data_IF_640385511123
#
_entry.id   IF_640385511123
#
_cell.length_a   1.000
_cell.length_b   1.000
_cell.length_c   1.000
_cell.angle_alpha   90.00
_cell.angle_beta   90.00
_cell.angle_gamma   90.00
#
_symmetry.space_group_name_H-M   'P 1'
#
loop_
_entity.id
_entity.type
_entity.pdbx_description
1 polymer ?
#
# COMPACT_ATOMS: atom_id res chain seq x y z
N UNK A 1 2.79 -10.46 1.61
CA UNK A 1 1.74 -10.96 2.93
C UNK A 1 1.90 -11.99 2.99
N UNK A 2 2.04 -13.05 2.83
CA UNK A 2 1.50 -14.71 3.28
C UNK A 2 2.88 -15.12 4.47
N UNK A 3 3.93 -14.52 4.57
CA UNK A 3 5.33 -14.38 5.46
C UNK A 3 4.92 -13.26 6.44
N UNK A 4 4.58 -12.05 5.85
CA UNK A 4 3.74 -11.44 7.34
C UNK A 4 2.67 -11.97 7.79
N UNK A 5 1.38 -12.57 7.12
CA UNK A 5 0.21 -12.93 7.75
C UNK A 5 0.91 -13.69 9.00
N UNK A 6 1.94 -14.90 8.56
CA UNK A 6 2.53 -15.85 9.69
C UNK A 6 2.78 -15.03 11.14
N UNK A 7 3.58 -14.07 10.45
CA UNK A 7 4.50 -13.52 11.61
C UNK A 7 3.32 -12.06 12.33
N UNK A 8 2.30 -11.82 11.95
CA UNK A 8 1.16 -11.28 12.31
C UNK A 8 0.44 -11.85 13.09
N UNK A 9 -0.02 -13.20 12.52
CA UNK A 9 -0.41 -14.39 13.56
C UNK A 9 0.29 -14.48 14.85
N UNK A 10 1.32 -14.78 14.99
CA UNK A 10 1.86 -15.17 16.18
C UNK A 10 2.10 -13.94 16.64
N UNK A 11 1.44 -12.71 16.60
CA UNK A 11 1.73 -11.67 17.59
C UNK A 11 0.13 -11.36 17.83
N UNK A 12 -0.62 -11.84 17.56
CA UNK A 12 -1.61 -11.64 17.84
C UNK A 12 -2.62 -12.50 18.54
N UNK A 13 -3.12 -12.07 19.63
CA UNK A 13 -3.58 -12.93 20.95
C UNK A 13 -4.95 -13.41 20.53
N UNK A 14 -5.75 -13.15 19.54
CA UNK A 14 -7.08 -14.02 18.88
C UNK A 14 -6.42 -15.12 18.06
N UNK A 15 -5.39 -15.63 18.19
CA UNK A 15 -5.28 -16.47 17.55
C UNK A 15 -4.88 -17.36 18.34
N UNK A 16 -5.24 -19.12 18.13
CA UNK A 16 -4.91 -20.28 19.03
C UNK A 16 -3.54 -20.19 18.93
N UNK A 17 -2.73 -20.62 20.01
CA UNK A 17 -1.33 -21.25 20.36
C UNK A 17 -0.71 -19.95 20.47
N UNK A 18 -0.90 -18.68 19.65
CA UNK A 18 -0.13 -17.22 19.91
C UNK A 18 0.95 -16.99 21.38
N UNK A 19 -0.39 -17.45 22.22
CA UNK A 19 0.55 -17.04 23.73
C UNK A 19 1.35 -18.25 24.16
N UNK A 20 1.58 -19.57 23.39
CA UNK A 20 2.12 -20.57 23.99
C UNK A 20 3.81 -19.92 24.38
N UNK A 21 4.02 -19.46 22.91
CA UNK A 21 5.63 -19.19 23.03
C UNK A 21 5.83 -17.49 23.71
N UNK A 22 4.71 -17.06 23.98
CA UNK A 22 4.71 -15.57 24.53
C UNK A 22 4.76 -14.56 23.81
N UNK A 23 4.30 -14.29 22.39
CA UNK A 23 4.51 -13.24 21.60
C UNK A 23 3.19 -13.07 21.13
N UNK A 24 2.14 -13.31 21.54
CA UNK A 24 0.36 -12.70 21.63
C UNK A 24 0.14 -11.97 22.27
N UNK A 25 -0.25 -11.21 21.81
CA UNK A 25 -0.56 -9.95 22.49
C UNK A 25 0.30 -8.44 21.78
N UNK A 26 1.26 -8.81 21.34
CA UNK A 26 1.90 -7.50 20.45
C UNK A 26 1.32 -7.02 19.87
N UNK A 27 0.64 -7.46 18.92
CA UNK A 27 -0.60 -6.87 18.00
C UNK A 27 -1.46 -5.94 18.63
N UNK A 28 -2.00 -6.03 19.86
CA UNK A 28 -2.53 -5.41 20.95
C UNK A 28 -2.17 -4.43 21.36
N UNK A 29 -0.73 -4.38 22.03
CA UNK A 29 -0.11 -3.48 22.36
C UNK A 29 0.50 -2.66 21.41
N UNK A 30 0.10 -2.97 20.44
CA UNK A 30 1.30 -1.62 19.12
C UNK A 30 -0.20 -0.61 18.99
N UNK A 31 0.86 0.56 18.56
CA UNK A 31 0.15 1.93 18.74
C UNK A 31 -0.14 2.10 17.26
N UNK A 32 0.88 1.31 15.88
CA UNK A 32 0.70 1.82 14.68
C UNK A 32 0.64 0.12 13.90
N UNK A 33 0.62 -0.44 12.80
CA UNK A 33 0.85 -1.33 11.58
C UNK A 33 0.61 -0.56 10.36
N UNK A 34 1.97 -0.66 10.00
CA UNK A 34 2.05 -0.10 8.69
C UNK A 34 2.40 -1.09 7.51
N UNK A 35 1.75 -1.46 6.14
CA UNK A 35 2.19 -1.99 5.42
C UNK A 35 2.49 -1.00 4.34
N UNK A 36 3.55 -1.90 2.92
CA UNK A 36 3.73 -1.68 2.13
C UNK A 36 3.82 -2.86 1.04
N UNK A 37 3.70 -2.27 -0.28
CA UNK A 37 3.63 -3.74 -1.42
C UNK A 37 2.42 -5.00 -0.76
N UNK A 38 2.72 -5.70 -0.52
CA UNK A 38 2.67 -7.12 -0.20
C UNK A 38 2.82 -6.71 1.50
N UNK A 39 2.93 -6.48 2.20
CA UNK A 39 2.45 -6.01 3.22
C UNK A 39 1.74 -5.20 3.70
N UNK A 40 1.22 -4.18 2.83
CA UNK A 40 0.11 -3.58 2.47
C UNK A 40 -1.53 -4.59 2.13
N UNK A 41 -1.52 -5.18 1.25
CA UNK A 41 -2.45 -6.49 1.04
C UNK A 41 -2.87 -6.89 2.21
N UNK A 42 -1.84 -7.06 3.29
CA UNK A 42 -2.23 -8.23 4.65
C UNK A 42 -2.89 -6.69 5.21
N UNK A 43 -2.27 -5.89 5.93
CA UNK A 43 -2.46 -4.83 6.68
C UNK A 43 -4.22 -4.25 5.90
N UNK A 44 -4.19 -4.14 4.37
CA UNK A 44 -5.17 -3.61 3.95
C UNK A 44 -6.22 -4.55 4.17
N UNK A 45 -6.34 -6.22 3.72
CA UNK A 45 -7.09 -7.13 4.31
C UNK A 45 -7.70 -6.81 5.60
N UNK A 46 -7.04 -6.83 6.56
CA UNK A 46 -7.02 -7.25 8.27
C UNK A 46 -7.69 -6.02 8.76
N UNK A 47 -7.72 -4.86 8.45
CA UNK A 47 -8.57 -3.40 8.85
C UNK A 47 -9.52 -3.37 7.76
N UNK A 48 -9.39 -3.54 6.85
CA UNK A 48 -10.62 -3.12 6.38
C UNK A 48 -11.97 -4.41 6.24
N UNK A 49 -11.53 -5.45 6.93
CA UNK A 49 -12.37 -6.46 7.29
C UNK A 49 -12.67 -6.63 8.58
N UNK A 50 -13.04 -5.01 8.92
CA UNK A 50 -13.35 -4.81 10.64
C UNK A 50 -12.25 -5.51 11.36
N UNK A 51 -11.01 -5.21 11.25
CA UNK A 51 -9.82 -5.70 11.98
C UNK A 51 -10.21 -7.22 12.22
N UNK A 52 -9.79 -8.12 11.30
CA UNK A 52 -10.41 -9.96 11.21
C UNK A 52 -8.89 -10.10 11.44
N UNK A 53 -8.65 -11.26 11.90
CA UNK A 53 -7.68 -12.07 12.66
C UNK A 53 -7.12 -12.74 11.21
N UNK A 54 -5.71 -13.04 11.43
CA UNK A 54 -5.40 -14.19 9.93
C UNK A 54 -5.96 -15.46 10.34
N UNK A 55 -5.69 -15.86 11.83
CA UNK A 55 -6.65 -17.49 11.75
C UNK A 55 -8.37 -17.02 11.24
N UNK A 56 -9.08 -16.09 11.38
CA UNK A 56 -10.11 -15.99 10.93
C UNK A 56 -10.66 -16.12 9.64
N UNK A 57 -10.01 -15.27 8.77
CA UNK A 57 -9.20 -15.21 7.55
C UNK A 57 -9.50 -16.82 6.99
N UNK A 58 -8.10 -17.52 7.09
CA UNK A 58 -7.86 -18.97 6.76
C UNK A 58 -8.92 -19.80 7.19
N UNK A 59 -9.80 -19.48 8.36
CA UNK A 59 -10.90 -20.38 8.33
C UNK A 59 -12.27 -20.29 7.98
N UNK A 60 -12.21 -19.18 7.30
CA UNK A 60 -13.18 -18.63 6.43
C UNK A 60 -12.65 -18.78 4.80
N UNK A 61 -14.27 -19.12 3.81
CA UNK A 61 -14.00 -19.13 2.48
C UNK A 61 -14.27 -17.99 1.69
N UNK A 62 -14.21 -17.02 2.64
CA UNK A 62 -14.24 -15.30 2.34
C UNK A 62 -13.52 -14.35 1.40
N UNK A 63 -12.46 -14.62 1.90
CA UNK A 63 -10.81 -14.43 1.86
C UNK A 63 -9.75 -15.13 1.01
N UNK A 64 -8.47 -14.46 0.59
CA UNK A 64 -7.69 -15.41 -0.03
C UNK A 64 -8.18 -16.60 -0.54
N UNK A 65 -8.98 -16.65 -1.23
CA UNK A 65 -9.09 -17.63 -2.29
C UNK A 65 -8.22 -17.79 -3.35
N UNK A 66 -6.93 -17.95 -3.01
CA UNK A 66 -5.49 -17.80 -3.70
C UNK A 66 -5.54 -19.30 -4.75
N UNK A 67 -6.36 -20.15 -4.70
CA UNK A 67 -5.94 -21.26 -4.97
C UNK A 67 -6.26 -20.82 -6.51
N UNK A 68 -7.22 -20.05 -7.25
CA UNK A 68 -7.21 -19.51 -8.71
C UNK A 68 -6.07 -18.20 -8.71
N UNK A 69 -5.49 -18.01 -10.17
CA UNK A 69 -5.22 -16.94 -10.21
C UNK A 69 -5.94 -15.50 -9.92
N UNK A 70 -5.61 -14.43 -9.67
CA UNK A 70 -6.04 -12.90 -9.65
C UNK A 70 -6.67 -12.77 -11.23
N UNK A 71 -5.69 -13.25 -12.00
CA UNK A 71 -6.04 -13.28 -13.63
C UNK A 71 -7.36 -14.59 -13.78
N UNK A 72 -7.58 -15.47 -13.26
CA UNK A 72 -8.51 -16.46 -13.49
C UNK A 72 -9.02 -16.75 -12.43
N UNK A 73 -9.88 -15.70 -11.61
CA UNK A 73 -10.54 -16.11 -10.15
C UNK A 73 -11.61 -17.51 -9.96
N UNK A 74 -12.21 -17.50 -11.62
CA UNK A 74 -12.99 -18.70 -11.83
C UNK A 74 -12.57 -20.03 -11.96
N UNK A 75 -11.29 -20.11 -12.41
CA UNK A 75 -10.56 -21.19 -12.27
C UNK A 75 -11.46 -21.76 -13.75
N UNK A 76 -11.98 -22.91 -13.51
CA UNK A 76 -12.79 -23.89 -14.60
C UNK A 76 -14.10 -22.94 -14.87
N UNK A 77 -14.33 -22.39 -13.99
CA UNK A 77 -16.07 -21.57 -14.75
C UNK A 77 -15.43 -20.36 -14.87
N UNK A 78 -16.24 -20.52 -16.48
CA UNK A 78 -15.92 -19.06 -17.27
C UNK A 78 -16.61 -18.03 -17.19
N UNK A 79 -17.72 -18.67 -16.45
CA UNK A 79 -18.68 -17.36 -16.17
C UNK A 79 -18.51 -16.37 -15.19
N UNK A 80 -18.01 -16.84 -14.44
CA UNK A 80 -17.53 -16.28 -13.24
C UNK A 80 -16.17 -15.53 -13.43
N UNK A 81 -14.99 -15.87 -14.20
CA UNK A 81 -14.42 -15.26 -14.90
C UNK A 81 -14.85 -14.11 -15.79
N UNK A 82 -15.52 -14.42 -16.51
CA UNK A 82 -16.18 -13.33 -17.73
C UNK A 82 -16.92 -12.01 -16.88
N UNK A 83 -17.78 -12.72 -15.64
CA UNK A 83 -18.21 -11.59 -15.14
C UNK A 83 -17.22 -11.03 -13.92
N UNK A 84 -16.16 -11.48 -13.64
CA UNK A 84 -14.89 -10.61 -12.83
C UNK A 84 -14.51 -9.05 -14.07
N UNK A 85 -14.52 -9.46 -14.72
CA UNK A 85 -13.55 -8.82 -15.56
C UNK A 85 -14.62 -7.73 -16.22
N UNK A 86 -15.84 -7.97 -16.67
CA UNK A 86 -17.06 -7.19 -16.62
C UNK A 86 -17.19 -6.26 -15.19
N UNK A 87 -17.16 -6.93 -14.44
CA UNK A 87 -17.37 -5.75 -13.51
C UNK A 87 -16.25 -4.93 -13.20
N UNK A 88 -15.09 -4.88 -13.36
CA UNK A 88 -13.55 -4.51 -12.97
C UNK A 88 -13.64 -3.43 -14.55
N UNK A 89 -14.44 -3.55 -15.35
CA UNK A 89 -14.67 -2.50 -16.67
C UNK A 89 -15.46 -1.70 -16.33
N UNK A 90 -17.30 -1.90 -15.91
CA UNK A 90 -18.02 -1.29 -15.27
C UNK A 90 -17.68 0.00 -13.94
N UNK A 91 -16.78 -0.57 -13.72
CA UNK A 91 -15.94 0.31 -12.02
C UNK A 91 -15.59 1.11 -13.35
N UNK A 92 -14.41 1.08 -13.78
CA UNK A 92 -13.07 2.20 -14.17
C UNK A 92 -14.32 2.87 -15.26
N UNK A 93 -14.87 2.00 -16.25
CA UNK A 93 -15.98 3.06 -17.00
C UNK A 93 -16.57 3.90 -16.12
N UNK A 94 -17.31 3.61 -15.11
CA UNK A 94 -17.60 4.45 -14.24
C UNK A 94 -16.55 5.48 -13.34
N UNK A 95 -15.66 5.23 -13.30
CA UNK A 95 -14.94 6.54 -12.27
C UNK A 95 -14.32 7.54 -13.69
N UNK A 96 -13.88 6.73 -15.04
CA UNK A 96 -13.78 7.57 -16.33
C UNK A 96 -15.05 8.60 -16.44
N UNK A 97 -15.91 7.87 -16.60
CA UNK A 97 -16.83 9.09 -17.02
C UNK A 97 -17.80 10.11 -15.76
N UNK A 98 -17.38 9.92 -14.48
CA UNK A 98 -17.12 10.60 -13.39
C UNK A 98 -15.98 12.08 -13.53
N UNK A 99 -14.74 11.75 -14.68
CA UNK A 99 -14.18 12.91 -15.32
C UNK A 99 -12.56 12.44 -14.01
N UNK A 100 -12.85 11.39 -13.65
CA UNK A 100 -11.60 11.04 -13.32
C UNK A 100 -10.47 10.38 -14.10
N UNK A 101 -9.24 10.20 -13.54
CA UNK A 101 -7.71 9.95 -14.56
C UNK A 101 -7.90 7.87 -14.14
N UNK A 102 -8.09 7.50 -14.89
CA UNK A 102 -7.99 5.36 -14.72
C UNK A 102 -6.82 5.31 -15.88
N UNK A 103 -6.32 4.63 -14.96
CA UNK A 103 -4.80 3.88 -14.67
C UNK A 103 -4.42 2.56 -14.55
N UNK A 104 -3.58 1.75 -15.04
CA UNK A 104 -3.20 0.35 -14.69
C UNK A 104 -3.63 0.35 -13.03
N UNK A 105 -3.08 0.87 -12.57
CA UNK A 105 -3.33 0.88 -10.76
C UNK A 105 -4.88 0.65 -10.71
N UNK A 106 -6.28 1.39 -11.20
CA UNK A 106 -7.27 1.45 -10.80
C UNK A 106 -7.76 -0.24 -11.20
N UNK A 107 -6.98 -0.90 -12.22
CA UNK A 107 -7.78 -2.29 -12.65
C UNK A 107 -7.02 -3.17 -11.59
N UNK A 108 -5.35 -3.06 -11.52
CA UNK A 108 -4.74 -3.40 -10.35
C UNK A 108 -5.72 -3.54 -8.96
N UNK A 109 -6.06 -2.52 -8.44
CA UNK A 109 -6.77 -1.74 -7.08
C UNK A 109 -8.05 -2.73 -7.07
N UNK A 110 -8.58 -3.19 -8.22
CA UNK A 110 -10.74 -3.50 -8.13
C UNK A 110 -9.95 -5.13 -8.72
N UNK A 111 -9.12 -5.82 -8.95
CA UNK A 111 -8.62 -6.92 -8.87
C UNK A 111 -8.25 -7.63 -7.43
N UNK A 112 -7.29 -6.87 -6.80
CA UNK A 112 -6.93 -7.34 -5.34
C UNK A 112 -8.46 -6.82 -4.32
N UNK A 113 -9.22 -6.10 -4.60
CA UNK A 113 -10.49 -5.67 -4.10
C UNK A 113 -11.22 -7.10 -3.59
N UNK A 114 -11.29 -7.94 -5.06
CA UNK A 114 -12.09 -8.88 -5.22
C UNK A 114 -11.09 -9.94 -4.43
N UNK A 115 -9.75 -10.23 -3.75
CA UNK A 115 -9.21 -11.04 -3.06
C UNK A 115 -9.34 -10.48 -1.97
N UNK A 116 -9.63 -8.85 -1.23
CA UNK A 116 -9.33 -8.92 -0.13
C UNK A 116 -10.41 -8.19 0.64
N UNK A 117 -11.50 -8.31 0.04
CA UNK A 117 -13.31 -7.96 0.61
C UNK A 117 -13.78 -8.66 1.05
N UNK A 118 -14.06 -8.59 2.44
CA UNK A 118 -15.31 -9.69 2.41
C UNK A 118 -16.80 -9.59 2.42
N UNK A 119 -16.47 -7.90 1.80
CA UNK A 119 -18.05 -7.63 1.45
C UNK A 119 -18.09 -7.79 -0.20
N UNK A 120 -18.78 -8.82 -0.65
CA UNK A 120 -19.10 -9.62 -1.77
C UNK A 120 -19.92 -8.66 -2.49
N UNK A 121 -20.71 -8.15 -1.63
CA UNK A 121 -21.62 -7.38 -2.52
C UNK A 121 -20.80 -5.97 -3.35
N UNK A 122 -20.58 -6.03 -4.47
CA UNK A 122 -20.18 -5.22 -5.80
C UNK A 122 -18.68 -5.24 -5.46
N UNK A 123 -17.94 -6.40 -4.73
CA UNK A 123 -16.37 -6.50 -4.92
C UNK A 123 -15.27 -5.68 -4.00
N UNK A 124 -16.04 -5.14 -2.95
CA UNK A 124 -15.11 -3.71 -2.44
C UNK A 124 -15.20 -2.36 -3.38
N UNK A 125 -15.98 -2.25 -3.76
CA UNK A 125 -16.23 -1.08 -5.04
C UNK A 125 -16.81 0.03 -4.30
N UNK A 126 -17.21 -0.23 -2.89
CA UNK A 126 -17.89 1.09 -2.54
C UNK A 126 -16.86 1.09 -0.76
N UNK A 127 -16.55 0.18 -0.79
CA UNK A 127 -14.99 0.33 0.59
C UNK A 127 -13.88 1.32 0.34
N UNK A 128 -13.67 2.32 1.57
CA UNK A 128 -12.94 3.47 1.27
C UNK A 128 -12.31 3.49 2.26
N UNK A 129 -11.04 3.51 2.36
CA UNK A 129 -9.97 3.94 3.31
C UNK A 129 -10.38 4.70 4.39
N UNK A 130 -10.43 5.45 4.46
CA UNK A 130 -11.65 6.38 5.32
C UNK A 130 -12.52 5.91 5.99
N UNK A 131 -13.22 4.46 5.75
CA UNK A 131 -14.14 4.06 6.84
C UNK A 131 -13.89 3.17 7.60
N UNK A 132 -12.21 3.36 7.34
CA UNK A 132 -11.48 2.62 8.89
C UNK A 132 -11.78 3.04 10.32
N UNK A 133 -12.10 4.58 9.92
CA UNK A 133 -12.11 5.43 11.11
C UNK A 133 -13.33 5.45 11.69
N UNK A 134 -14.73 4.80 11.13
CA UNK A 134 -15.56 4.84 11.25
C UNK A 134 -16.07 3.30 11.96
N UNK A 135 -15.10 2.70 11.88
CA UNK A 135 -15.47 1.08 12.62
C UNK A 135 -15.48 1.09 14.12
N UNK A 136 -16.29 0.33 14.68
CA UNK A 136 -16.69 0.53 16.36
C UNK A 136 -14.68 0.06 17.17
N UNK A 137 -14.17 -0.87 16.59
CA UNK A 137 -13.21 -1.33 17.05
C UNK A 137 -12.21 0.02 17.02
N UNK A 138 -11.92 0.44 15.74
CA UNK A 138 -11.09 1.58 15.83
C UNK A 138 -11.82 2.93 16.54
N UNK A 139 -12.63 3.60 16.72
CA UNK A 139 -13.39 4.17 17.47
C UNK A 139 -13.03 3.98 18.95
N UNK A 140 -13.15 2.99 19.56
CA UNK A 140 -13.01 2.50 20.71
C UNK A 140 -11.84 2.04 21.56
N UNK A 141 -10.07 2.28 20.14
CA UNK A 141 -8.86 2.49 20.29
C UNK A 141 -8.52 1.05 20.52
N UNK A 142 -9.58 -0.31 20.22
CA UNK A 142 -8.89 -1.33 20.01
C UNK A 142 -8.17 -1.87 18.96
N UNK A 143 -7.77 -1.36 17.89
CA UNK A 143 -6.91 -1.56 16.77
C UNK A 143 -5.92 -0.57 16.93
N UNK A 144 -4.65 -1.26 16.45
CA UNK A 144 -3.44 -0.22 15.90
C UNK A 144 -4.00 0.69 14.67
N UNK A 145 -2.84 1.85 15.21
CA UNK A 145 -3.61 2.84 13.40
C UNK A 145 -2.64 2.30 12.34
N UNK A 146 -3.79 1.92 11.18
CA UNK A 146 -2.55 1.86 10.07
C UNK A 146 -2.60 2.53 9.09
N UNK A 147 -1.11 2.35 8.80
CA UNK A 147 -0.83 3.01 7.74
C UNK A 147 -0.13 2.38 6.46
N UNK A 148 -0.41 2.76 5.13
CA UNK A 148 -0.25 2.52 3.88
C UNK A 148 0.66 3.31 3.17
N UNK A 149 1.92 3.17 2.48
CA UNK A 149 2.95 3.96 1.99
C UNK A 149 3.26 3.90 0.60
N UNK A 150 3.41 4.81 0.06
CA UNK A 150 3.51 5.21 -1.50
C UNK A 150 4.53 5.76 -1.80
N UNK A 151 5.53 5.81 -2.68
CA UNK A 151 6.41 6.97 -3.20
C UNK A 151 6.18 8.04 -4.23
N UNK A 152 5.94 9.27 -3.68
CA UNK A 152 5.74 10.07 -5.35
C UNK A 152 6.73 9.91 -6.74
N UNK A 153 6.14 9.47 -7.22
CA UNK A 153 7.02 9.59 -8.74
C UNK A 153 6.95 10.99 -9.60
N UNK A 154 8.04 12.25 -9.20
CA UNK A 154 7.93 13.11 -10.14
C UNK A 154 7.73 13.05 -11.93
N UNK A 155 7.37 14.00 -12.36
CA UNK A 155 6.95 13.71 -13.91
C UNK A 155 8.38 13.41 -14.58
N UNK A 156 8.06 12.80 -15.36
CA UNK A 156 9.31 12.19 -16.66
C UNK A 156 10.38 11.54 -15.95
N UNK A 157 10.08 11.17 -14.57
CA UNK A 157 11.49 10.43 -13.61
C UNK A 157 10.77 9.09 -13.51
N UNK A 158 11.43 8.11 -13.95
CA UNK A 158 11.21 6.40 -14.04
C UNK A 158 11.73 5.71 -13.12
N UNK A 159 12.77 6.40 -12.16
CA UNK A 159 14.04 6.03 -10.94
C UNK A 159 13.41 6.64 -9.81
N UNK A 160 12.98 5.69 -8.98
CA UNK A 160 12.51 6.01 -7.45
C UNK A 160 13.93 5.89 -7.42
N UNK A 161 14.78 7.16 -6.04
CA UNK A 161 15.64 7.02 -5.24
C UNK A 161 15.73 6.95 -3.76
N UNK A 162 16.73 7.14 -2.57
CA UNK A 162 16.42 6.74 -1.80
C UNK A 162 15.87 8.79 -1.15
N UNK A 163 15.95 9.47 -2.20
CA UNK A 163 15.42 10.96 -1.69
C UNK A 163 13.85 10.94 -2.42
N UNK A 164 13.47 10.10 -2.33
CA UNK A 164 11.74 10.19 -3.21
C UNK A 164 10.82 10.79 -1.99
N UNK A 165 10.02 11.38 -2.51
CA UNK A 165 8.77 11.43 -1.63
C UNK A 165 8.18 10.59 -1.39
N UNK A 166 8.04 10.46 0.44
CA UNK A 166 7.21 9.48 1.05
C UNK A 166 5.72 9.60 1.10
N UNK A 167 5.33 9.00 0.82
CA UNK A 167 3.53 9.53 1.05
C UNK A 167 3.07 8.67 1.69
N UNK A 168 2.66 8.49 2.77
CA UNK A 168 1.58 8.13 3.85
C UNK A 168 -0.10 8.28 3.21
N UNK A 169 -0.71 7.08 3.47
CA UNK A 169 -2.42 6.79 3.46
C UNK A 169 -2.71 6.67 4.44
N UNK A 170 -3.68 7.36 5.67
CA UNK A 170 -4.21 6.52 6.71
C UNK A 170 -5.59 7.14 6.62
N UNK A 171 -6.21 6.80 7.87
CA UNK A 171 -8.05 6.61 7.75
C UNK A 171 -7.99 8.09 7.61
N UNK A 172 -7.32 9.05 8.11
CA UNK A 172 -7.82 10.53 8.16
C UNK A 172 -6.94 11.56 7.13
N UNK A 173 -5.98 11.01 6.87
CA UNK A 173 -5.04 11.78 6.21
C UNK A 173 -4.47 11.04 5.11
N UNK A 174 -4.03 12.08 3.64
CA UNK A 174 -3.17 11.67 2.62
C UNK A 174 -1.87 12.90 2.55
N UNK A 175 -0.55 12.29 2.88
CA UNK A 175 0.05 13.26 2.84
C UNK A 175 1.78 12.84 2.93
N UNK A 176 2.85 13.78 3.44
CA UNK A 176 4.17 13.32 3.54
C UNK A 176 5.04 14.17 4.55
N UNK A 177 5.90 13.93 5.21
CA UNK A 177 6.57 14.13 6.64
C UNK A 177 8.15 15.06 5.91
N UNK A 178 8.08 14.72 4.40
CA UNK A 178 9.39 15.18 3.84
C UNK A 178 9.08 16.51 3.55
N UNK A 179 10.21 17.54 3.51
CA UNK A 179 10.47 18.59 2.64
C UNK A 179 9.62 19.05 1.45
N UNK A 180 9.99 18.27 1.07
CA UNK A 180 9.76 18.47 -0.79
C UNK A 180 7.84 18.42 -0.53
N UNK A 181 7.23 17.91 0.48
CA UNK A 181 5.42 18.16 0.16
C UNK A 181 5.49 18.48 1.42
N UNK A 182 5.49 18.09 2.80
CA UNK A 182 5.30 18.41 4.13
C UNK A 182 3.76 19.20 4.71
N UNK A 183 2.69 18.22 4.19
CA UNK A 183 1.48 18.82 4.59
C UNK A 183 0.90 17.44 3.97
N UNK A 184 -0.69 17.76 4.80
CA UNK A 184 -1.45 16.67 4.44
C UNK A 184 -2.61 17.02 3.59
N UNK A 185 -3.43 15.91 3.77
CA UNK A 185 -5.01 16.74 3.27
C UNK A 185 -5.87 15.43 3.60
N UNK A 186 -7.60 15.22 4.29
CA UNK A 186 -8.15 14.24 4.45
C UNK A 186 -7.42 13.64 3.43
N UNK A 187 -8.55 12.04 4.03
CA UNK A 187 -8.37 11.25 2.56
C UNK A 187 -9.49 11.07 2.41
N UNK A 188 -10.80 11.47 3.23
CA UNK A 188 -12.58 11.27 2.65
C UNK A 188 -12.45 11.96 1.52
N UNK A 189 -11.80 13.16 1.58
CA UNK A 189 -12.06 14.12 0.28
C UNK A 189 -11.42 14.11 -0.60
N UNK A 190 -10.40 13.28 -0.98
CA UNK A 190 -9.40 12.79 -1.99
C UNK A 190 -10.38 12.85 -3.26
N UNK A 191 -9.81 13.46 -4.75
CA UNK A 191 -10.88 13.43 -5.39
C UNK A 191 -11.42 15.39 -5.65
N UNK A 192 -11.35 16.27 -4.89
CA UNK A 192 -11.29 16.91 -4.37
C UNK A 192 -10.68 18.15 -4.93
N UNK A 193 -11.23 18.84 -6.06
CA UNK A 193 -10.67 20.09 -6.71
C UNK A 193 -9.54 21.00 -5.86
N UNK A 194 -8.59 20.90 -5.70
CA UNK A 194 -8.50 21.92 -4.64
C UNK A 194 -7.07 23.32 -5.17
N UNK A 195 -6.67 24.26 -4.94
CA UNK A 195 -6.12 25.37 -5.34
C UNK A 195 -5.44 25.87 -3.94
N UNK A 196 -4.38 25.79 -3.53
CA UNK A 196 -3.60 26.25 -2.46
C UNK A 196 -4.32 25.79 -1.42
N UNK A 197 -5.03 24.37 -1.38
CA UNK A 197 -5.25 24.15 0.09
C UNK A 197 -6.64 24.16 0.40
N UNK A 198 -7.21 25.03 -0.81
CA UNK A 198 -8.92 25.52 -0.66
C UNK A 198 -9.58 24.44 -2.03
N UNK A 199 -10.93 24.69 -1.33
CA UNK A 199 -11.84 23.77 -2.48
C UNK A 199 -12.46 24.97 -3.26
N UNK A 200 -12.95 24.47 -4.20
CA UNK A 200 -13.85 25.64 -5.17
C UNK A 200 -15.17 25.24 -5.01
N UNK A 201 -16.13 25.11 -3.47
CA UNK A 201 -17.42 25.15 -3.26
C UNK A 201 -18.02 23.82 -3.36
N UNK A 202 -17.28 22.68 -3.64
CA UNK A 202 -17.64 21.93 -3.72
C UNK A 202 -16.65 20.64 -2.98
N UNK A 203 -16.90 19.45 -2.61
CA UNK A 203 -15.97 18.66 -2.40
C UNK A 203 -16.24 17.12 -2.47
N UNK A 204 -15.26 16.46 -3.14
CA UNK A 204 -15.52 14.72 -3.80
C UNK A 204 -15.40 14.09 -2.63
N UNK A 205 -16.10 13.21 -2.35
CA UNK A 205 -16.50 11.55 -1.73
C UNK A 205 -16.18 10.54 -2.57
N UNK A 206 -15.21 9.50 -2.07
CA UNK A 206 -15.25 8.00 -2.34
C UNK A 206 -14.13 7.36 -3.41
N UNK A 207 -13.47 8.81 -3.59
CA UNK A 207 -11.94 8.53 -4.52
C UNK A 207 -10.97 7.33 -3.72
N UNK A 208 -11.41 7.77 -2.32
CA UNK A 208 -9.90 6.88 -1.52
C UNK A 208 -10.55 5.30 -1.38
N UNK A 209 -11.76 5.07 -2.63
CA UNK A 209 -11.64 3.16 -2.67
C UNK A 209 -10.51 2.51 -2.21
N UNK A 210 -10.60 1.90 -1.01
CA UNK A 210 -9.37 0.85 -0.39
C UNK A 210 -8.70 -0.40 -1.28
N UNK A 211 -9.45 -1.11 -2.45
CA UNK A 211 -8.73 -1.56 -3.39
C UNK A 211 -7.90 -0.12 -4.46
N UNK A 212 -8.05 0.90 -4.51
CA UNK A 212 -7.30 1.50 -5.33
C UNK A 212 -6.24 2.15 -4.37
N UNK A 213 -6.18 1.90 -2.85
CA UNK A 213 -5.08 2.87 -2.41
C UNK A 213 -4.24 1.29 -1.98
N UNK A 214 -4.42 0.46 -1.62
CA UNK A 214 -3.71 -0.89 -1.77
C UNK A 214 -3.26 -0.99 -2.88
N UNK A 215 -3.67 -1.17 -4.10
CA UNK A 215 -2.91 -1.06 -5.45
C UNK A 215 -2.05 -0.17 -5.83
N UNK A 216 -2.31 1.12 -4.97
CA UNK A 216 -1.33 2.16 -4.97
C UNK A 216 -0.14 1.87 -4.72
N UNK A 217 0.12 1.34 -3.24
CA UNK A 217 1.54 0.89 -2.69
C UNK A 217 1.84 0.05 -2.95
N UNK A 218 1.13 -1.11 -3.97
CA UNK A 218 1.60 -1.80 -4.56
C UNK A 218 1.85 -1.66 -6.44
N UNK A 219 1.95 -0.39 -6.92
CA UNK A 219 1.72 -0.24 -8.00
C UNK A 219 3.23 -0.22 -8.88
N UNK A 220 3.77 -1.63 -8.82
CA UNK A 220 5.23 -2.14 -9.24
C UNK A 220 5.66 -1.81 -10.62
N UNK A 221 4.84 -1.30 -11.60
CA UNK A 221 4.39 -1.24 -12.84
C UNK A 221 5.48 -0.91 -13.74
N UNK A 222 6.65 -0.57 -12.85
CA UNK A 222 8.00 0.15 -13.72
C UNK A 222 8.95 -0.87 -13.73
N UNK A 223 8.73 -1.91 -12.52
CA UNK A 223 9.46 -3.14 -12.45
C UNK A 223 9.44 -4.48 -13.06
N UNK A 224 7.97 -4.89 -12.47
CA UNK A 224 7.70 -6.01 -12.30
C UNK A 224 6.44 -6.30 -12.79
N UNK A 225 5.96 -5.43 -13.28
CA UNK A 225 3.90 -5.79 -13.32
C UNK A 225 4.22 -5.67 -15.06
N UNK A 226 5.06 -5.24 -15.48
CA UNK A 226 5.26 -5.35 -17.56
C UNK A 226 4.94 -6.76 -18.06
N UNK A 227 4.90 -7.54 -16.96
CA UNK A 227 5.09 -8.98 -17.83
C UNK A 227 3.91 -9.99 -17.79
N UNK A 228 2.91 -9.34 -17.76
CA UNK A 228 1.59 -10.06 -16.80
C UNK A 228 1.37 -11.32 -18.13
N UNK A 229 1.72 -12.27 -17.41
CA UNK A 229 1.89 -13.43 -18.41
C UNK A 229 0.22 -14.34 -18.60
N UNK A 230 -0.36 -13.61 -19.62
CA UNK A 230 -1.70 -14.02 -20.46
C UNK A 230 -2.27 -15.13 -20.42
N UNK A 231 -1.45 -16.02 -20.73
CA UNK A 231 -1.26 -17.43 -20.50
C UNK A 231 -2.28 -18.11 -19.44
N UNK A 232 -2.22 -17.79 -18.49
CA UNK A 232 -3.13 -17.83 -17.48
C UNK A 232 -4.27 -17.71 -17.57
N UNK A 233 -5.38 -16.53 -18.71
CA UNK A 233 -6.51 -16.40 -19.01
C UNK A 233 -7.16 -17.44 -20.02
N UNK A 234 -8.01 -17.79 -19.85
CA UNK A 234 -8.80 -19.24 -20.56
C UNK A 234 -9.30 -17.88 -21.33
N UNK A 235 -9.10 -18.70 -23.16
CA UNK A 235 -9.39 -18.37 -24.20
C UNK A 235 -10.97 -17.75 -24.45
N UNK A 236 -11.48 -18.23 -23.82
CA UNK A 236 -13.00 -17.79 -24.37
C UNK A 236 -13.44 -16.51 -22.98
N UNK A 237 -12.32 -16.31 -21.79
CA UNK A 237 -12.49 -14.59 -21.17
C UNK A 237 -11.36 -14.02 -21.85
N UNK A 238 -10.47 -14.55 -22.92
CA UNK A 238 -9.77 -13.59 -23.49
C UNK A 238 -9.75 -12.41 -24.25
N UNK A 239 -11.27 -12.38 -24.16
CA UNK A 239 -11.65 -11.23 -24.98
C UNK A 239 -11.90 -10.05 -24.55
N UNK A 240 -12.77 -10.48 -22.87
CA UNK A 240 -13.03 -9.14 -22.17
C UNK A 240 -11.58 -8.67 -21.44
N UNK A 241 -11.19 -9.81 -21.01
CA UNK A 241 -9.45 -9.53 -20.47
C UNK A 241 -8.97 -8.94 -20.91
N UNK A 242 -8.48 -9.60 -23.06
CA UNK A 242 -8.06 -8.07 -23.34
C UNK A 242 -8.40 -7.12 -23.19
N UNK A 243 -9.62 -6.71 -23.35
CA UNK A 243 -9.70 -5.52 -23.09
C UNK A 243 -9.36 -4.58 -22.05
N UNK A 244 -9.50 -5.35 -20.68
CA UNK A 244 -9.25 -4.57 -19.26
C UNK A 244 -8.07 -4.87 -19.37
N UNK A 245 -6.82 -5.54 -20.02
CA UNK A 245 -5.43 -5.62 -20.00
C UNK A 245 -4.60 -4.67 -21.39
N UNK A 246 -5.33 -4.67 -22.18
CA UNK A 246 -5.08 -3.69 -23.74
C UNK A 246 -5.16 -2.59 -23.42
N UNK A 247 -6.43 -1.98 -22.70
CA UNK A 247 -6.06 -0.89 -22.12
C UNK A 247 -5.24 -0.32 -21.37
N UNK A 248 -5.20 -1.37 -20.16
CA UNK A 248 -4.02 -1.43 -19.24
C UNK A 248 -2.70 -1.08 -20.22
N UNK A 249 -2.14 -2.00 -21.62
CA UNK A 249 -0.84 -1.87 -22.16
C UNK A 249 -0.69 -0.48 -23.04
N UNK A 250 -1.96 0.31 -23.16
CA UNK A 250 -2.17 0.91 -23.95
C UNK A 250 -1.75 2.49 -23.57
N UNK A 251 -1.66 2.93 -22.25
CA UNK A 251 -1.43 3.66 -21.72
C UNK A 251 -0.14 3.98 -20.59
N UNK A 252 0.99 4.43 -21.25
CA UNK A 252 2.13 4.84 -20.48
C UNK A 252 1.92 5.64 -19.13
N UNK A 253 0.84 5.04 -18.49
CA UNK A 253 0.74 5.67 -16.94
C UNK A 253 0.58 4.62 -15.50
N UNK A 254 1.78 4.24 -15.97
CA UNK A 254 2.59 2.82 -14.89
C UNK A 254 2.36 3.08 -13.17
N UNK A 255 1.32 4.27 -12.67
CA UNK A 255 1.48 5.10 -11.77
C UNK A 255 -0.50 4.57 -10.91
N UNK A 256 -0.63 5.02 -9.84
CA UNK A 256 -1.41 5.60 -9.34
C UNK A 256 -1.20 6.60 -9.80
N UNK A 257 -2.57 7.37 -10.24
CA UNK A 257 -3.11 8.90 -10.39
C UNK A 257 -3.83 9.50 -9.40
N UNK A 258 -3.25 10.63 -9.05
CA UNK A 258 -4.29 10.80 -7.79
C UNK A 258 -4.38 12.71 -8.33
N UNK A 259 -5.51 12.65 -9.24
CA UNK A 259 -5.97 13.89 -10.36
C UNK A 259 -7.28 13.88 -9.84
N UNK A 260 -7.55 14.99 -9.59
CA UNK A 260 -7.06 16.47 -8.84
C UNK A 260 -5.78 15.98 -7.95
N UNK A 261 -4.36 16.84 -8.34
CA UNK A 261 -3.83 16.85 -7.01
C UNK A 261 -4.48 17.46 -5.65
N UNK A 262 -3.93 16.84 -4.86
CA UNK A 262 -4.62 17.65 -3.76
C UNK A 262 -4.11 18.58 -2.58
N UNK A 263 -2.66 18.71 -3.63
CA UNK A 263 -1.05 19.76 -3.16
C UNK A 263 -1.45 20.79 -4.18
N UNK A 264 -2.30 20.89 -5.22
CA UNK A 264 -1.40 21.73 -6.12
C UNK A 264 -1.83 22.72 -5.75
N UNK A 265 -0.48 23.85 -6.39
CA UNK A 265 -0.25 25.25 -6.17
C UNK A 265 -0.15 25.28 -4.32
N UNK A 266 0.14 24.67 -3.54
CA UNK A 266 0.22 24.82 -2.62
C UNK A 266 2.05 25.28 -1.84
N UNK A 267 2.27 26.13 -0.84
CA UNK A 267 3.37 26.20 -0.34
C UNK A 267 4.12 25.82 -0.17
N UNK A 268 3.68 24.29 0.68
CA UNK A 268 4.30 24.20 2.51
C UNK A 268 5.35 23.11 1.86
N UNK A 269 5.74 22.66 1.09
CA UNK A 269 7.03 21.86 0.33
C UNK A 269 7.77 22.72 -0.85
N UNK A 270 8.96 22.32 -0.73
CA UNK A 270 10.19 23.22 -1.42
C UNK A 270 9.84 22.48 -2.97
N UNK A 271 9.38 21.30 -3.15
CA UNK A 271 8.96 21.00 -4.87
C UNK A 271 7.80 21.58 -5.48
N UNK A 272 8.42 22.11 -6.30
CA UNK A 272 7.36 22.73 -7.07
C UNK A 272 7.01 21.42 -8.30
N UNK A 273 7.77 20.72 -8.61
CA UNK A 273 7.16 19.29 -9.38
C UNK A 273 6.11 18.40 -8.78
N UNK A 274 5.97 18.80 -7.56
CA UNK A 274 4.78 18.04 -6.89
C UNK A 274 3.71 18.39 -6.75
N UNK A 275 3.79 20.02 -6.69
CA UNK A 275 2.79 21.23 -6.18
C UNK A 275 2.34 22.36 -7.82
N UNK A 276 3.00 21.94 -8.39
CA UNK A 276 2.41 22.58 -9.69
C UNK A 276 1.71 21.74 -11.04
N UNK A 277 2.31 20.03 -10.84
CA UNK A 277 1.48 19.02 -11.39
C UNK A 277 -0.07 18.77 -11.15
N UNK A 278 -0.74 18.84 -11.96
CA UNK A 278 -2.21 18.61 -11.77
C UNK A 278 -2.91 17.36 -11.29
N UNK A 279 -1.63 16.33 -11.37
CA UNK A 279 -1.68 14.56 -11.05
C UNK A 279 -0.77 14.84 -10.02
N UNK A 280 -1.04 14.10 -9.03
CA UNK A 280 -0.02 13.41 -8.02
C UNK A 280 0.53 11.81 -8.52
N UNK A 281 0.97 11.85 -8.94
CA UNK A 281 1.46 10.37 -9.55
C UNK A 281 2.34 9.64 -8.09
N UNK A 282 1.37 8.57 -7.97
CA UNK A 282 2.11 7.46 -6.86
C UNK A 282 2.78 6.29 -7.36
N UNK A 283 3.43 5.87 -6.69
CA UNK A 283 3.79 4.58 -6.81
C UNK A 283 4.17 3.45 -5.69
N UNK A 284 4.91 2.31 -6.15
CA UNK A 284 5.03 0.80 -4.83
C UNK A 284 5.59 2.29 -3.94
N UNK A 285 5.98 2.00 -2.46
CA UNK A 285 6.27 2.33 -1.28
C UNK A 285 7.36 1.74 -1.13
N UNK A 286 8.16 0.55 -1.72
CA UNK A 286 9.19 -0.03 -1.78
C UNK A 286 10.33 0.35 -2.55
N UNK A 287 10.01 1.05 -3.70
CA UNK A 287 10.67 1.19 -4.75
C UNK A 287 12.45 2.34 -4.47
N UNK A 288 12.09 3.18 -3.37
CA UNK A 288 13.25 3.47 -2.66
C UNK A 288 13.76 2.57 -1.78
N UNK A 289 13.85 1.94 -1.92
CA UNK A 289 14.52 0.51 -1.33
C UNK A 289 14.12 0.53 0.03
N UNK A 290 13.16 1.06 0.85
CA UNK A 290 13.14 1.03 1.84
C UNK A 290 11.55 0.21 1.91
N UNK A 291 11.73 -1.23 1.93
CA UNK A 291 11.15 -2.36 1.83
C UNK A 291 10.53 -2.40 3.20
N UNK A 292 10.96 -2.08 4.23
CA UNK A 292 10.08 -2.06 5.78
C UNK A 292 10.04 -0.42 5.84
N UNK A 293 8.92 0.12 6.01
CA UNK A 293 8.55 1.38 6.32
C UNK A 293 8.46 1.47 7.39
N UNK A 294 9.87 2.08 7.84
CA UNK A 294 10.30 2.60 9.51
C UNK A 294 9.78 4.18 8.94
N UNK A 295 10.16 4.45 8.09
CA UNK A 295 10.29 6.20 7.85
C UNK A 295 9.36 6.87 8.71
N UNK A 296 7.58 6.68 8.67
CA UNK A 296 6.32 7.03 9.08
C UNK A 296 6.62 7.01 10.96
N UNK A 297 7.43 5.43 11.43
CA UNK A 297 7.17 5.71 12.73
C UNK A 297 8.85 6.49 13.69
N UNK A 298 9.03 7.35 12.50
CA UNK A 298 10.35 7.83 12.82
C UNK A 298 10.37 9.00 13.18
N UNK A 299 8.54 9.61 12.71
CA UNK A 299 8.56 11.66 13.43
C UNK A 299 8.53 11.61 14.69
N UNK A 300 9.03 12.45 15.42
CA UNK A 300 8.73 12.92 16.46
C UNK A 300 7.59 13.11 17.07
N UNK A 301 6.49 13.75 16.48
CA UNK A 301 5.16 13.50 16.43
C UNK A 301 4.47 12.20 16.99
N UNK A 302 4.92 11.00 16.83
CA UNK A 302 4.35 9.49 17.04
C UNK A 302 5.44 9.07 18.38
N UNK A 303 6.48 9.91 18.60
CA UNK A 303 6.96 9.48 19.77
C UNK A 303 7.20 7.59 19.87
N UNK A 304 8.00 7.11 19.14
CA UNK A 304 8.15 5.72 19.12
C UNK A 304 8.70 5.09 20.33
N UNK A 305 8.83 4.40 21.05
CA UNK A 305 9.51 4.21 21.65
C UNK A 305 10.78 2.58 21.34
N UNK A 306 9.61 2.08 20.58
CA UNK A 306 9.78 0.00 19.83
C UNK A 306 9.50 0.34 18.75
N UNK A 307 9.74 -0.63 17.42
CA UNK A 307 9.49 -0.45 16.45
C UNK A 307 10.09 -2.35 16.11
N UNK A 308 9.17 -2.82 15.77
CA UNK A 308 9.58 -4.09 15.22
C UNK A 308 8.95 -4.38 13.81
N UNK A 309 10.38 -4.58 13.35
CA UNK A 309 10.36 -4.58 11.63
C UNK A 309 10.91 -6.12 11.14
N UNK A 310 9.98 -5.97 9.59
CA UNK A 310 9.90 -7.50 9.72
C UNK A 310 10.14 -7.38 8.32
N UNK A 311 11.59 -7.90 7.70
CA UNK A 311 12.13 -7.97 6.29
C UNK A 311 11.83 -9.62 5.46
N UNK A 312 10.59 -9.41 4.44
CA UNK A 312 11.00 -10.69 3.28
C UNK A 312 10.91 -9.53 2.52
N UNK A 313 12.08 -9.06 2.14
CA UNK A 313 12.58 -8.85 0.96
C UNK A 313 13.71 -10.03 0.53
N UNK A 314 13.86 -9.90 -0.79
CA UNK A 314 14.26 -11.29 -1.77
C UNK A 314 15.51 -10.76 -2.37
N UNK A 315 16.21 -9.79 -2.03
CA UNK A 315 17.65 -9.13 -1.92
C UNK A 315 18.86 -9.96 -2.42
N UNK A 316 18.80 -10.89 -2.30
CA UNK A 316 20.04 -12.03 -2.65
C UNK A 316 19.83 -13.01 -3.61
N UNK A 317 20.97 -13.44 -4.33
CA UNK A 317 20.19 -14.95 -5.13
C UNK A 317 19.43 -16.36 -4.94
N UNK A 318 19.17 -16.34 -3.59
CA UNK A 318 18.33 -16.89 -2.43
C UNK A 318 17.44 -16.44 -2.32
N UNK A 319 16.96 -15.49 -2.27
CA UNK A 319 15.62 -14.70 -2.08
C UNK A 319 15.77 -14.32 -0.57
N UNK A 320 16.93 -14.28 0.00
CA UNK A 320 16.50 -13.51 1.26
C UNK A 320 17.29 -11.98 1.66
N UNK A 321 16.63 -11.70 2.54
CA UNK A 321 16.78 -9.99 2.57
C UNK A 321 18.66 -9.90 2.90
N UNK A 322 18.82 -8.85 1.95
CA UNK A 322 20.55 -8.66 2.74
C UNK A 322 21.15 -7.45 3.71
N UNK A 323 19.68 -6.46 4.28
CA UNK A 323 19.72 -5.80 5.12
C UNK A 323 19.50 -4.24 4.72
N UNK A 324 19.51 -4.33 3.07
CA UNK A 324 19.46 -2.68 2.35
C UNK A 324 17.84 -2.47 3.17
N UNK A 325 16.75 -2.63 3.52
CA UNK A 325 15.66 -2.01 4.14
C UNK A 325 15.94 -1.13 5.22
N UNK A 326 17.16 -1.74 5.71
CA UNK A 326 17.79 -0.99 7.09
C UNK A 326 18.86 -0.35 6.98
N UNK A 327 19.90 -0.28 6.35
CA UNK A 327 21.02 0.63 5.32
C UNK A 327 20.29 1.98 5.19
N UNK A 328 18.90 1.81 4.05
CA UNK A 328 18.28 2.49 3.40
C UNK A 328 17.77 3.63 3.96
N UNK A 329 16.86 3.31 5.51
CA UNK A 329 16.31 5.10 6.58
C UNK A 329 17.54 5.28 6.95
N UNK A 330 18.70 4.41 7.48
CA UNK A 330 19.84 4.99 8.35
C UNK A 330 20.54 5.98 7.36
N UNK A 331 20.82 5.85 6.31
CA UNK A 331 21.03 6.83 4.74
C UNK A 331 20.20 8.00 4.83
N UNK A 332 18.80 7.44 5.12
CA UNK A 332 17.93 8.39 4.42
C UNK A 332 18.18 9.64 5.70
N UNK A 333 18.00 9.17 6.74
CA UNK A 333 18.20 10.34 7.86
C UNK A 333 19.19 11.18 7.53
N UNK A 334 20.49 11.38 6.92
CA UNK A 334 21.33 12.31 6.41
C UNK A 334 21.73 13.17 5.23
N UNK A 335 19.82 12.86 4.64
CA UNK A 335 19.65 13.65 3.67
C UNK A 335 18.78 14.93 4.19
N UNK A 336 18.21 15.62 2.96
CA UNK A 336 17.23 16.47 3.38
C UNK A 336 16.12 16.11 3.54
N UNK A 337 15.56 15.02 2.52
CA UNK A 337 14.60 14.34 3.22
C UNK A 337 14.30 13.69 4.59
N UNK A 338 15.55 13.09 4.91
CA UNK A 338 15.35 13.06 6.35
C UNK A 338 14.81 13.48 7.31
N UNK A 339 14.94 14.93 6.97
CA UNK A 339 13.96 15.68 8.30
C UNK A 339 14.26 15.96 9.77
N UNK A 340 15.36 15.46 9.77
CA UNK A 340 15.77 15.64 11.26
C UNK A 340 15.63 13.92 12.02
N UNK A 341 14.86 12.85 11.35
CA UNK A 341 14.49 11.97 11.93
C UNK A 341 15.57 10.95 12.16
N UNK A 342 15.77 10.22 13.39
CA UNK A 342 16.28 9.39 14.06
C UNK A 342 16.62 8.17 14.13
N UNK A 343 18.00 7.13 12.81
CA UNK A 343 17.38 6.17 12.92
C UNK A 343 18.82 5.62 13.63
N UNK A 344 19.04 4.59 14.13
CA UNK A 344 20.17 4.05 14.78
C UNK A 344 21.33 3.08 14.13
N UNK A 345 22.05 3.69 14.20
CA UNK A 345 23.38 2.86 13.63
C UNK A 345 23.17 1.62 13.16
N UNK A 346 23.15 1.27 11.70
CA UNK A 346 23.40 0.33 10.73
C UNK A 346 24.60 0.25 9.97
N UNK A 347 24.81 -1.07 10.24
CA UNK A 347 25.90 -1.43 9.12
C UNK A 347 26.02 -1.58 8.02
N UNK A 348 27.12 -2.04 7.18
CA UNK A 348 26.70 -2.23 5.79
C UNK A 348 26.66 -3.23 5.19
N UNK A 349 25.50 -3.67 4.48
CA UNK A 349 25.23 -5.24 3.71
C UNK A 349 25.77 -6.19 3.99
N UNK A 350 27.16 -6.01 3.64
CA UNK A 350 28.62 -6.84 3.39
C UNK A 350 28.52 -7.28 5.48
N UNK A 351 28.53 -6.04 5.95
CA UNK A 351 29.01 -6.53 7.41
C UNK A 351 27.36 -7.46 8.44
N UNK A 352 26.47 -6.94 7.86
CA UNK A 352 25.17 -7.39 8.26
C UNK A 352 25.42 -8.65 8.21
N UNK A 353 26.07 -9.37 6.47
CA UNK A 353 25.50 -10.56 5.75
C UNK A 353 26.84 -11.36 6.72
N UNK A 354 27.79 -11.26 7.14
CA UNK A 354 29.05 -11.65 7.64
C UNK A 354 29.07 -12.12 9.26
N UNK A 355 28.17 -11.53 10.06
CA UNK A 355 27.80 -11.45 11.35
C UNK A 355 26.87 -12.48 11.09
N UNK A 356 25.66 -12.49 10.26
CA UNK A 356 25.00 -13.09 10.04
C UNK A 356 23.28 -12.40 11.17
N UNK A 357 23.34 -11.08 10.85
CA UNK A 357 22.34 -10.86 11.17
C UNK A 357 20.96 -10.80 10.59
N UNK A 358 20.75 -10.91 9.29
CA UNK A 358 19.79 -11.80 9.00
C UNK A 358 19.02 -12.95 9.42
N UNK A 359 19.42 -14.00 9.86
CA UNK A 359 19.06 -15.04 10.24
C UNK A 359 18.40 -15.02 11.78
N UNK A 360 18.40 -14.08 11.98
CA UNK A 360 18.05 -14.07 13.82
C UNK A 360 17.16 -12.68 14.40
N UNK A 361 16.90 -12.31 15.29
CA UNK A 361 16.16 -11.37 15.90
C UNK A 361 17.29 -9.97 16.18
N UNK A 362 17.57 -9.30 15.27
CA UNK A 362 18.48 -8.23 15.63
C UNK A 362 17.93 -6.80 16.42
N UNK A 363 18.87 -6.30 17.14
CA UNK A 363 18.72 -5.72 18.07
C UNK A 363 19.40 -3.98 17.30
N UNK A 364 18.58 -2.86 17.34
CA UNK A 364 19.26 -1.93 16.82
C UNK A 364 18.71 -0.34 18.05
N UNK A 365 19.91 0.57 18.54
CA UNK A 365 19.37 1.10 19.63
C UNK A 365 20.37 2.51 19.09
N UNK A 366 19.66 3.70 19.64
CA UNK A 366 19.78 4.90 19.44
C UNK A 366 20.52 5.48 20.72
#
# INVERSE_FOLDING_TARGET
>A
MLAGAGMLAALDERVDDANVNGLGGLLQASSHVIGLLGGNWLTGTVFMNNFTSVQDILSSDLLWQLENSILNPGGLDLVDTIQYYQNIKDDLDAKGRAGFEVTITDTWGRALSDQFSADTKDNGASARWSDIANSQLFETFQTPFPISIANARYPNNLIINSNSTIVEVNPFEVGSWDPSLYQFTPTKYLGTKLYNGAANGSCIRGFDNAGFIIGTSSSLFNSILTTINTEYIPVAASGIAKCVLQDIAKTDEDIAAYKPNPFYHTKTGYSADLSDHETLALVDGGEDKENVPFYPLLQPERNMDVIFGFDVSSDTDQHWPDGTALVSPYERQFSDQGNGTVFPYVPDQRTILNLNLTAKPAFFRL
#
